data_IF_804506329260
#
_entry.id   IF_804506329260
#
_cell.length_a   1.000
_cell.length_b   1.000
_cell.length_c   1.000
_cell.angle_alpha   90.00
_cell.angle_beta   90.00
_cell.angle_gamma   90.00
#
_symmetry.space_group_name_H-M   'P 1'
#
loop_
_entity.id
_entity.type
_entity.pdbx_description
1 polymer ?
#
# COMPACT_ATOMS: atom_id res chain seq x y z
N UNK A 1 62.32 -4.68 15.40
CA UNK A 1 61.62 -5.00 14.90
C UNK A 1 60.56 -3.63 14.61
N UNK A 2 60.38 -3.37 14.07
CA UNK A 2 59.47 -1.61 14.02
C UNK A 2 58.50 -1.75 12.72
N UNK A 3 57.69 -1.19 13.46
CA UNK A 3 55.88 -1.52 13.14
C UNK A 3 55.57 -0.33 11.51
N UNK A 4 56.71 0.06 10.46
CA UNK A 4 55.73 0.86 9.96
C UNK A 4 56.00 0.22 8.09
N UNK A 5 55.95 -0.71 7.84
CA UNK A 5 55.66 -1.28 6.52
C UNK A 5 54.17 -1.98 6.11
N UNK A 6 53.03 -0.62 6.39
CA UNK A 6 51.82 -0.81 5.86
C UNK A 6 50.90 -0.03 5.41
N UNK A 7 51.96 1.03 4.75
CA UNK A 7 51.09 2.46 3.69
C UNK A 7 51.68 1.94 2.22
N UNK A 8 51.30 0.68 1.71
CA UNK A 8 51.18 0.80 0.24
C UNK A 8 49.98 0.70 -0.71
N UNK A 9 48.87 1.23 0.51
CA UNK A 9 47.50 0.61 0.03
C UNK A 9 46.54 1.84 0.20
N UNK A 10 46.67 2.55 -0.54
CA UNK A 10 45.81 3.97 -0.78
C UNK A 10 45.80 4.56 -1.93
N UNK A 11 44.54 3.93 -2.77
CA UNK A 11 44.23 4.18 -4.26
C UNK A 11 45.02 5.67 -4.40
N UNK A 12 45.73 6.17 -5.73
CA UNK A 12 45.10 5.57 -6.86
C UNK A 12 43.96 6.41 -7.40
N UNK A 13 43.96 8.15 -8.07
CA UNK A 13 43.04 8.13 -9.14
C UNK A 13 41.55 8.83 -8.72
N UNK A 14 42.05 10.26 -8.11
CA UNK A 14 41.22 11.33 -7.99
C UNK A 14 41.35 11.88 -9.59
N UNK A 15 40.18 11.79 -10.43
CA UNK A 15 39.95 11.82 -11.62
C UNK A 15 39.61 13.30 -12.67
N UNK A 16 40.28 14.04 -13.00
CA UNK A 16 39.96 15.38 -13.44
C UNK A 16 38.52 15.77 -14.24
N UNK A 17 38.44 16.76 -13.99
CA UNK A 17 37.35 17.94 -14.80
C UNK A 17 38.11 17.95 -16.08
N UNK A 18 36.86 18.26 -16.91
CA UNK A 18 37.12 19.12 -18.54
C UNK A 18 36.85 18.41 -19.38
N UNK A 19 35.81 18.43 -20.64
CA UNK A 19 36.04 19.00 -21.48
C UNK A 19 36.39 18.48 -22.86
N UNK A 20 35.50 17.53 -23.95
CA UNK A 20 36.37 17.95 -25.15
C UNK A 20 35.31 17.19 -25.91
N UNK A 21 35.05 17.27 -27.12
CA UNK A 21 34.77 16.31 -28.10
C UNK A 21 33.36 15.73 -28.17
N UNK A 22 32.51 16.39 -29.16
CA UNK A 22 31.65 16.09 -29.88
C UNK A 22 32.44 15.76 -31.16
N UNK A 23 32.01 14.47 -31.63
CA UNK A 23 32.65 14.20 -32.77
C UNK A 23 33.58 12.82 -32.66
N UNK A 24 32.71 11.44 -32.06
CA UNK A 24 33.74 10.51 -32.45
C UNK A 24 32.90 9.25 -31.70
N UNK A 25 31.94 8.87 -32.26
CA UNK A 25 31.20 7.35 -32.04
C UNK A 25 29.77 6.75 -33.11
N UNK A 26 30.18 7.72 -34.29
CA UNK A 26 30.30 6.51 -35.62
C UNK A 26 30.72 5.23 -35.75
N UNK A 27 30.00 4.50 -35.27
CA UNK A 27 30.68 3.18 -35.50
C UNK A 27 30.79 1.85 -34.55
N UNK A 28 29.89 1.88 -33.40
CA UNK A 28 29.71 0.48 -32.69
C UNK A 28 27.99 0.56 -32.66
N UNK A 29 27.23 -0.07 -33.28
CA UNK A 29 26.45 -0.76 -32.82
C UNK A 29 25.13 -1.17 -34.02
N UNK A 30 25.34 -2.22 -34.93
CA UNK A 30 24.30 -2.84 -35.76
C UNK A 30 23.40 -3.26 -35.20
N UNK A 31 21.89 -2.63 -35.08
CA UNK A 31 20.68 -3.62 -34.94
C UNK A 31 19.72 -3.46 -34.02
N UNK A 32 18.62 -3.16 -34.08
CA UNK A 32 17.69 -2.95 -33.74
C UNK A 32 16.05 -2.24 -34.20
N UNK A 33 15.33 -3.30 -34.11
CA UNK A 33 14.33 -2.35 -34.92
C UNK A 33 13.25 -1.49 -33.99
N UNK A 34 13.43 -1.24 -32.69
CA UNK A 34 13.11 -0.41 -31.92
C UNK A 34 13.80 1.87 -32.98
N UNK A 35 14.13 1.71 -33.30
CA UNK A 35 14.67 3.18 -33.77
C UNK A 35 13.19 3.60 -34.89
N UNK A 36 13.02 2.27 -35.84
CA UNK A 36 12.02 2.60 -36.61
C UNK A 36 10.32 3.29 -36.14
N UNK A 37 9.96 2.41 -35.03
CA UNK A 37 9.24 2.86 -34.51
C UNK A 37 9.11 3.93 -33.39
N UNK A 38 9.96 4.18 -32.80
CA UNK A 38 10.13 5.78 -32.38
C UNK A 38 10.10 6.70 -33.27
N UNK A 39 10.43 6.66 -34.64
CA UNK A 39 10.05 8.03 -35.53
C UNK A 39 8.69 7.46 -36.44
N UNK A 40 8.00 6.60 -35.71
CA UNK A 40 6.57 6.71 -36.41
C UNK A 40 5.99 7.05 -35.35
N UNK A 41 6.54 7.41 -33.94
CA UNK A 41 5.58 7.64 -33.18
C UNK A 41 5.72 9.28 -33.31
N UNK A 42 6.73 9.37 -33.34
CA UNK A 42 6.93 11.03 -33.70
C UNK A 42 6.06 12.22 -34.59
N UNK A 43 5.97 11.32 -35.89
CA UNK A 43 5.11 11.65 -36.92
C UNK A 43 3.36 11.35 -36.56
N UNK A 44 3.34 10.24 -35.87
CA UNK A 44 1.89 10.35 -35.31
C UNK A 44 1.34 11.24 -34.54
N UNK A 45 1.97 11.89 -33.82
CA UNK A 45 1.57 12.72 -32.53
C UNK A 45 1.44 14.20 -33.31
N UNK A 46 2.35 14.50 -34.12
CA UNK A 46 1.86 15.92 -34.92
C UNK A 46 0.37 15.59 -35.80
N UNK A 47 0.24 14.53 -36.31
CA UNK A 47 -1.22 14.50 -37.47
C UNK A 47 -2.30 14.65 -36.08
N UNK A 48 -2.10 14.11 -35.02
CA UNK A 48 -3.16 14.13 -34.28
C UNK A 48 -3.33 15.60 -33.35
N UNK A 49 -2.00 16.36 -33.27
CA UNK A 49 -2.33 17.62 -32.43
C UNK A 49 -3.62 19.13 -33.48
N UNK A 50 -3.14 18.49 -35.12
CA UNK A 50 -3.70 19.16 -35.98
C UNK A 50 -5.20 19.09 -36.16
N UNK A 51 -5.50 18.20 -35.82
CA UNK A 51 -6.89 17.68 -35.60
C UNK A 51 -8.33 17.60 -34.69
N UNK A 52 -7.27 18.68 -33.41
CA UNK A 52 -8.22 18.97 -32.15
C UNK A 52 -8.42 20.76 -32.57
N UNK A 53 -8.11 21.29 -33.54
CA UNK A 53 -8.44 22.58 -33.75
C UNK A 53 -9.97 23.41 -34.61
N UNK A 54 -10.52 22.21 -35.09
CA UNK A 54 -11.63 22.54 -36.17
C UNK A 54 -12.71 21.58 -35.97
N UNK A 55 -13.63 21.69 -34.59
CA UNK A 55 -15.17 21.76 -34.46
C UNK A 55 -15.70 22.22 -33.66
N UNK A 56 -15.90 23.72 -33.07
CA UNK A 56 -17.14 24.24 -32.25
C UNK A 56 -18.69 23.97 -32.86
N UNK A 57 -19.29 23.47 -31.79
CA UNK A 57 -20.58 23.78 -32.15
C UNK A 57 -22.10 22.72 -31.40
N UNK A 58 -22.49 22.92 -30.25
CA UNK A 58 -23.57 22.20 -30.22
C UNK A 58 -24.31 20.80 -30.86
N UNK A 59 -24.90 19.98 -30.16
CA UNK A 59 -26.23 19.54 -30.43
C UNK A 59 -26.64 18.90 -28.57
N UNK A 60 -27.92 18.95 -27.70
CA UNK A 60 -28.52 18.60 -26.75
C UNK A 60 -29.23 17.51 -27.11
N UNK A 61 -29.06 15.93 -26.21
CA UNK A 61 -30.14 15.16 -26.68
C UNK A 61 -29.84 14.55 -25.11
N UNK A 62 -30.73 14.11 -24.66
CA UNK A 62 -31.36 12.72 -23.40
C UNK A 62 -30.95 11.56 -23.94
N UNK A 63 -30.26 11.15 -23.38
CA UNK A 63 -30.43 9.39 -23.03
C UNK A 63 -30.22 8.53 -21.43
N UNK A 64 -30.97 8.08 -21.01
CA UNK A 64 -31.03 7.85 -19.63
C UNK A 64 -30.62 5.96 -20.06
N UNK A 65 -29.32 5.79 -19.11
CA UNK A 65 -29.40 4.46 -19.11
C UNK A 65 -28.99 4.03 -17.53
N UNK A 66 -29.02 2.55 -17.24
CA UNK A 66 -29.61 2.42 -16.08
C UNK A 66 -27.97 2.44 -15.01
N UNK A 67 -28.30 2.81 -13.90
CA UNK A 67 -27.75 2.91 -13.49
C UNK A 67 -27.42 1.38 -12.17
N UNK A 68 -26.73 0.24 -12.88
CA UNK A 68 -26.20 -0.83 -12.39
C UNK A 68 -25.15 -0.09 -11.01
N UNK A 69 -25.16 -0.25 -9.25
CA UNK A 69 -24.08 0.20 -8.84
C UNK A 69 -23.32 -0.65 -9.05
N UNK A 70 -21.89 -0.49 -9.23
CA UNK A 70 -20.77 -1.24 -9.54
C UNK A 70 -20.62 -1.80 -8.13
N UNK A 71 -20.55 -3.35 -7.82
CA UNK A 71 -19.98 -3.86 -6.95
C UNK A 71 -18.83 -4.38 -7.01
N UNK A 72 -18.24 -3.02 -6.47
CA UNK A 72 -16.53 -3.12 -6.46
C UNK A 72 -16.01 -4.63 -5.36
N UNK A 73 -15.85 -5.98 -5.67
CA UNK A 73 -15.59 -6.58 -5.17
C UNK A 73 -13.83 -6.81 -6.16
N UNK A 74 -12.93 -5.58 -5.53
CA UNK A 74 -12.09 -5.11 -6.03
C UNK A 74 -10.80 -6.63 -5.88
N UNK A 75 -10.32 -7.03 -6.89
CA UNK A 75 -8.84 -7.30 -6.68
C UNK A 75 -7.96 -6.20 -6.20
N UNK A 76 -7.16 -6.76 -5.15
CA UNK A 76 -6.14 -6.07 -4.38
C UNK A 76 -5.11 -5.79 -5.12
N UNK A 77 -5.38 -3.96 -5.06
CA UNK A 77 -4.23 -3.04 -5.41
C UNK A 77 -2.95 -2.95 -4.89
N UNK A 78 -1.96 -2.98 -5.39
CA UNK A 78 -0.61 -2.68 -4.22
C UNK A 78 -0.54 -1.04 -4.53
N UNK A 79 -1.22 0.17 -3.08
CA UNK A 79 -1.37 1.07 -3.20
C UNK A 79 -0.01 2.10 -2.98
N UNK A 80 -0.18 3.03 -4.06
CA UNK A 80 1.09 3.89 -3.62
C UNK A 80 1.14 5.09 -2.47
N UNK A 81 1.33 4.79 -1.46
CA UNK A 81 1.65 5.50 -0.55
C UNK A 81 0.56 6.12 0.51
N UNK A 82 -0.63 5.79 1.88
CA UNK A 82 -0.91 6.11 2.32
C UNK A 82 -0.19 6.28 3.89
N UNK A 83 1.05 7.02 4.10
CA UNK A 83 1.40 6.85 5.38
C UNK A 83 0.73 7.44 6.37
N UNK A 84 0.72 7.39 7.51
CA UNK A 84 0.29 7.09 8.54
C UNK A 84 -0.26 6.07 9.74
N UNK A 85 -1.61 6.62 10.50
CA UNK A 85 -2.08 5.44 11.56
C UNK A 85 -3.05 5.43 11.13
N UNK A 86 -3.71 3.94 10.74
CA UNK A 86 -4.88 3.39 9.82
C UNK A 86 -5.75 2.83 11.02
N UNK A 87 -7.33 2.47 11.25
CA UNK A 87 -7.89 1.56 11.61
C UNK A 87 -8.26 0.66 10.42
N UNK A 88 -7.98 -0.64 10.82
CA UNK A 88 -8.38 -1.75 9.83
C UNK A 88 -9.05 -3.16 9.86
N UNK A 89 -9.12 -3.77 9.40
CA UNK A 89 -9.03 -5.40 9.57
C UNK A 89 -8.70 -5.76 8.54
N UNK A 90 -7.20 -6.96 8.74
CA UNK A 90 -6.41 -7.39 8.27
C UNK A 90 -7.58 -8.77 7.42
N UNK A 91 -7.13 -9.19 6.26
CA UNK A 91 -7.88 -10.08 5.52
C UNK A 91 -6.80 -11.16 5.02
N UNK A 92 -6.10 -10.74 4.34
CA UNK A 92 -4.74 -11.97 4.46
C UNK A 92 -3.64 -11.82 4.53
N UNK A 93 -2.53 -12.69 4.92
CA UNK A 93 -0.82 -12.34 4.55
C UNK A 93 -0.80 -13.55 4.06
N UNK A 94 0.58 -12.92 2.67
CA UNK A 94 0.98 -13.57 1.67
C UNK A 94 2.21 -13.12 1.64
N UNK A 95 3.39 -14.12 1.63
CA UNK A 95 4.36 -14.18 0.99
C UNK A 95 4.59 -14.15 -0.21
N UNK A 96 5.15 -13.67 -0.75
CA UNK A 96 5.49 -12.97 -2.63
C UNK A 96 6.62 -12.03 -2.50
N UNK A 97 7.62 -12.40 -3.78
CA UNK A 97 8.25 -11.95 -4.72
C UNK A 97 9.67 -11.82 -3.42
N UNK A 98 10.12 -12.69 -2.18
CA UNK A 98 11.12 -12.73 -1.60
C UNK A 98 10.33 -11.10 -0.32
N UNK A 99 9.22 -10.95 -0.16
CA UNK A 99 8.69 -10.45 1.14
C UNK A 99 7.03 -10.48 1.67
N UNK A 100 6.60 -10.23 2.33
CA UNK A 100 5.72 -10.36 3.05
C UNK A 100 4.15 -9.40 3.14
N UNK A 101 3.33 -9.93 2.36
CA UNK A 101 2.23 -8.40 1.89
C UNK A 101 1.41 -8.77 3.04
N UNK A 102 0.21 -7.63 3.47
CA UNK A 102 -1.18 -7.97 4.30
C UNK A 102 -2.05 -7.30 3.39
N UNK A 103 -3.10 -7.65 3.05
CA UNK A 103 -4.22 -7.06 2.48
C UNK A 103 -5.47 -6.58 4.01
N UNK A 104 -5.54 -5.27 3.82
CA UNK A 104 -6.43 -4.69 4.82
C UNK A 104 -7.60 -4.27 3.85
N UNK A 105 -8.65 -3.79 5.14
CA UNK A 105 -9.63 -3.31 4.65
C UNK A 105 -9.96 -2.03 5.86
N UNK A 106 -9.90 -0.95 5.16
CA UNK A 106 -10.08 0.14 5.90
C UNK A 106 -11.32 0.23 6.87
N UNK A 107 -11.43 0.66 8.20
CA UNK A 107 -12.41 0.80 8.83
C UNK A 107 -12.38 2.04 9.85
N UNK A 108 -13.31 3.22 10.26
CA UNK A 108 -13.08 3.91 10.68
C UNK A 108 -13.89 3.47 12.67
N UNK A 109 -12.98 3.54 13.74
CA UNK A 109 -13.64 3.79 14.96
C UNK A 109 -14.25 4.72 15.52
N UNK A 110 -15.30 5.21 15.46
CA UNK A 110 -15.95 6.33 15.91
C UNK A 110 -16.43 6.19 17.59
N UNK A 111 -16.39 7.35 18.14
CA UNK A 111 -16.73 7.46 19.31
C UNK A 111 -17.98 8.60 19.90
N UNK A 112 -18.52 8.81 20.89
CA UNK A 112 -19.25 9.86 21.43
C UNK A 112 -20.49 10.02 20.73
N UNK A 113 -20.51 11.55 20.68
CA UNK A 113 -21.89 11.77 19.25
C UNK A 113 -21.50 11.21 17.91
N UNK A 114 -20.35 11.12 17.31
CA UNK A 114 -20.47 10.79 16.47
C UNK A 114 -20.28 9.22 15.81
N UNK A 115 -20.33 8.31 16.84
CA UNK A 115 -20.64 6.91 17.22
C UNK A 115 -22.23 6.90 16.89
N UNK A 116 -22.66 7.53 18.21
CA UNK A 116 -24.22 7.76 17.93
C UNK A 116 -25.05 7.95 16.47
N UNK A 117 -24.20 9.11 16.05
CA UNK A 117 -25.43 9.76 14.97
C UNK A 117 -24.80 8.41 13.63
N UNK A 118 -23.34 7.74 13.66
CA UNK A 118 -23.39 6.44 12.38
C UNK A 118 -23.74 5.50 12.73
N UNK A 119 -24.24 5.00 14.18
CA UNK A 119 -25.17 4.09 14.77
C UNK A 119 -27.14 4.07 14.18
N UNK A 120 -27.50 5.14 14.47
CA UNK A 120 -28.72 5.80 14.20
C UNK A 120 -28.12 5.83 12.52
N UNK A 121 -27.22 6.23 11.74
CA UNK A 121 -27.46 6.48 10.39
C UNK A 121 -27.76 5.06 9.70
N UNK A 122 -26.79 3.77 10.31
CA UNK A 122 -26.78 2.55 10.31
C UNK A 122 -28.23 1.93 10.73
N UNK A 123 -29.19 2.57 11.48
CA UNK A 123 -30.32 1.66 11.49
C UNK A 123 -30.00 0.52 12.78
N UNK A 124 -28.88 1.01 13.90
CA UNK A 124 -28.61 0.24 14.83
C UNK A 124 -28.85 0.77 16.44
N UNK A 125 -28.36 -0.03 17.08
CA UNK A 125 -28.79 0.58 18.63
C UNK A 125 -27.62 1.91 19.01
N UNK A 126 -28.59 3.00 19.49
CA UNK A 126 -28.41 4.34 19.52
C UNK A 126 -28.42 4.93 20.67
N UNK A 127 -27.72 5.39 21.47
CA UNK A 127 -26.27 5.40 21.46
C UNK A 127 -25.51 3.49 21.67
N UNK A 128 -24.90 3.76 21.17
CA UNK A 128 -24.04 2.39 20.69
C UNK A 128 -23.45 1.90 22.22
N UNK A 129 -23.42 0.69 22.43
CA UNK A 129 -23.18 -0.15 23.86
C UNK A 129 -21.58 0.53 23.89
N UNK A 130 -21.11 0.52 24.98
CA UNK A 130 -19.46 0.96 25.22
C UNK A 130 -19.16 2.11 24.35
N UNK A 131 -19.78 2.87 23.95
CA UNK A 131 -19.97 4.29 23.10
C UNK A 131 -18.84 4.31 22.20
N UNK A 132 -18.62 2.73 20.79
CA UNK A 132 -18.18 3.34 19.95
C UNK A 132 -19.12 2.46 19.22
N UNK A 133 -18.53 2.53 17.61
CA UNK A 133 -19.01 2.46 16.31
C UNK A 133 -17.71 2.40 15.18
N UNK A 134 -17.63 0.94 14.57
CA UNK A 134 -17.10 0.50 13.78
C UNK A 134 -17.72 0.97 12.79
N UNK A 135 -17.67 1.81 11.71
CA UNK A 135 -17.68 2.07 10.19
C UNK A 135 -17.01 1.77 9.55
N UNK A 136 -17.43 1.03 8.37
CA UNK A 136 -16.81 0.15 7.38
C UNK A 136 -17.71 0.55 5.76
N UNK A 137 -17.60 1.98 5.65
CA UNK A 137 -18.75 2.37 4.54
C UNK A 137 -18.14 1.79 2.74
N UNK A 138 -16.39 2.06 3.09
CA UNK A 138 -16.00 1.72 1.81
C UNK A 138 -14.67 0.14 2.06
N UNK A 139 -15.40 -0.37 1.10
CA UNK A 139 -14.57 -2.21 1.54
C UNK A 139 -13.77 -2.32 0.33
N UNK A 140 -13.25 -1.31 0.25
CA UNK A 140 -11.95 -1.57 -0.72
C UNK A 140 -10.66 -1.75 -0.25
N UNK A 141 -10.30 -3.09 -0.33
CA UNK A 141 -8.96 -3.96 -0.57
C UNK A 141 -7.86 -3.11 -0.31
N UNK A 142 -6.82 -3.18 0.10
CA UNK A 142 -5.22 -2.38 -0.14
C UNK A 142 -4.56 -3.84 0.28
N UNK A 143 -3.36 -3.77 -0.26
CA UNK A 143 -2.31 -4.50 -0.08
C UNK A 143 -0.82 -3.23 -0.06
N UNK A 144 -0.09 -4.00 1.00
CA UNK A 144 0.78 -3.47 1.34
C UNK A 144 2.16 -4.28 2.13
N UNK A 145 3.78 -4.11 1.76
CA UNK A 145 4.41 -4.95 2.29
C UNK A 145 4.24 -4.44 3.76
N UNK A 146 4.91 -5.34 4.46
CA UNK A 146 5.25 -5.69 5.62
C UNK A 146 6.99 -5.58 6.48
N UNK A 147 6.82 -4.80 7.36
CA UNK A 147 8.60 -5.10 8.07
C UNK A 147 8.26 -6.41 9.36
N UNK A 148 8.81 -7.59 8.87
CA UNK A 148 8.70 -8.92 9.45
C UNK A 148 9.74 -8.88 10.66
N UNK A 149 10.59 -7.74 11.03
CA UNK A 149 11.27 -7.21 11.99
C UNK A 149 10.57 -6.93 13.16
N UNK A 150 9.05 -6.35 12.87
CA UNK A 150 8.30 -6.07 14.33
C UNK A 150 8.06 -6.99 15.03
N UNK A 151 7.48 -6.64 16.24
CA UNK A 151 6.65 -7.02 17.31
C UNK A 151 5.27 -6.46 16.76
N UNK A 152 4.19 -8.00 17.03
CA UNK A 152 2.62 -7.36 16.88
C UNK A 152 2.10 -7.13 18.34
N UNK A 153 1.52 -6.30 18.85
CA UNK A 153 0.45 -6.31 19.77
C UNK A 153 -0.76 -6.82 19.73
N UNK A 154 -0.76 -7.78 20.28
CA UNK A 154 -2.69 -8.66 20.41
C UNK A 154 -3.04 -8.10 21.79
N UNK A 155 -4.08 -8.53 22.00
CA UNK A 155 -4.84 -8.22 23.40
C UNK A 155 -6.34 -9.43 23.28
N UNK A 156 -6.13 -10.44 22.18
CA UNK A 156 -6.89 -11.25 22.35
C UNK A 156 -6.31 -12.80 22.25
N UNK A 157 -6.07 -13.28 23.39
CA UNK A 157 -5.95 -14.94 23.82
C UNK A 157 -6.90 -16.01 23.18
N UNK A 158 -5.64 -16.97 23.43
CA UNK A 158 -6.59 -18.08 23.43
C UNK A 158 -7.84 -18.88 24.41
N UNK A 159 -7.36 -17.94 25.52
CA UNK A 159 -8.44 -17.97 26.93
C UNK A 159 -9.32 -17.14 27.29
N UNK A 160 -9.30 -15.72 26.44
CA UNK A 160 -9.95 -14.61 26.25
C UNK A 160 -9.26 -13.31 25.63
N UNK A 161 -9.19 -12.50 26.98
CA UNK A 161 -8.51 -11.44 26.36
C UNK A 161 -7.78 -10.47 27.61
N UNK A 162 -6.81 -10.08 27.16
CA UNK A 162 -5.65 -8.96 27.80
C UNK A 162 -5.92 -8.10 27.65
N UNK A 163 -6.31 -7.33 27.81
CA UNK A 163 -6.90 -5.54 28.05
C UNK A 163 -4.98 -4.52 27.81
N UNK A 164 -4.72 -4.82 28.19
CA UNK A 164 -3.17 -4.62 28.70
C UNK A 164 -2.56 -4.56 27.47
N UNK A 165 -2.54 -6.07 26.64
CA UNK A 165 -1.64 -5.98 25.29
C UNK A 165 -0.62 -6.74 25.83
N UNK A 166 -0.19 -7.89 24.76
CA UNK A 166 1.43 -8.77 24.84
C UNK A 166 1.81 -8.50 23.28
N UNK A 167 3.19 -8.62 23.37
CA UNK A 167 3.75 -8.67 22.29
C UNK A 167 4.70 -10.16 21.75
N UNK A 168 3.52 -9.92 20.35
CA UNK A 168 4.54 -11.47 19.41
C UNK A 168 5.20 -10.93 18.21
N UNK A 169 6.49 -11.27 18.38
CA UNK A 169 7.21 -11.50 16.63
C UNK A 169 6.16 -11.70 15.85
N UNK A 170 6.40 -11.16 14.85
CA UNK A 170 5.20 -10.87 13.18
C UNK A 170 5.24 -12.41 12.88
N UNK A 171 6.62 -12.90 12.93
CA UNK A 171 6.25 -14.71 12.47
C UNK A 171 5.28 -15.52 12.95
N UNK A 172 5.44 -15.32 14.52
CA UNK A 172 4.33 -15.95 15.62
C UNK A 172 2.71 -15.23 15.42
N UNK A 173 2.59 -13.91 15.03
CA UNK A 173 1.25 -13.80 14.34
C UNK A 173 0.88 -13.78 13.43
N UNK A 174 1.51 -14.29 12.25
CA UNK A 174 1.69 -14.69 10.52
C UNK A 174 1.12 -16.26 10.54
N UNK A 175 1.99 -17.27 11.56
CA UNK A 175 1.64 -18.83 12.27
C UNK A 175 0.14 -18.39 12.79
N UNK A 176 -0.18 -18.18 13.56
CA UNK A 176 -1.56 -17.82 14.31
C UNK A 176 -2.43 -17.21 13.23
N UNK A 177 -2.54 -16.38 12.70
CA UNK A 177 -3.54 -15.58 11.29
C UNK A 177 -3.90 -16.68 10.63
N UNK A 178 -3.13 -17.22 10.01
CA UNK A 178 -2.87 -18.13 8.77
C UNK A 178 -3.55 -19.26 9.50
N UNK A 179 -3.65 -20.18 10.71
CA UNK A 179 -4.00 -21.24 11.60
C UNK A 179 -2.99 -22.04 11.36
N UNK A 180 -1.72 -21.99 11.30
CA UNK A 180 -0.47 -22.49 11.36
C UNK A 180 0.05 -22.94 12.84
N UNK A 181 -0.51 -21.95 13.56
CA UNK A 181 -0.23 -21.99 14.91
C UNK A 181 -1.66 -21.87 16.09
N UNK A 182 -2.23 -22.65 16.58
CA UNK A 182 -3.05 -22.64 17.22
C UNK A 182 -3.08 -21.21 18.51
N UNK A 183 -4.04 -20.32 18.39
CA UNK A 183 -4.13 -19.42 18.85
C UNK A 183 -5.63 -18.71 19.02
N UNK A 184 -5.96 -17.19 19.19
CA UNK A 184 -7.01 -16.33 19.18
C UNK A 184 -7.50 -16.52 17.53
N UNK A 185 -9.03 -16.25 17.43
CA UNK A 185 -8.95 -16.30 15.93
C UNK A 185 -9.20 -14.64 15.92
N UNK A 186 -8.28 -14.12 15.23
CA UNK A 186 -7.44 -12.99 14.65
C UNK A 186 -8.19 -12.31 13.56
N UNK A 187 -8.65 -13.10 12.53
CA UNK A 187 -9.20 -12.74 11.28
C UNK A 187 -10.48 -12.16 11.32
N UNK A 188 -11.09 -11.73 12.52
CA UNK A 188 -12.57 -10.58 12.32
C UNK A 188 -12.00 -9.84 13.83
N UNK A 189 -10.61 -9.36 14.22
CA UNK A 189 -10.05 -8.32 15.27
C UNK A 189 -10.10 -7.58 14.10
N UNK A 190 -10.39 -6.03 14.94
CA UNK A 190 -9.94 -4.79 14.23
C UNK A 190 -8.19 -4.59 14.85
N UNK A 191 -7.22 -3.55 14.14
CA UNK A 191 -6.12 -3.58 14.14
C UNK A 191 -5.46 -2.08 13.52
N UNK A 192 -5.09 -1.51 14.63
CA UNK A 192 -4.20 -0.12 13.91
C UNK A 192 -3.52 -0.33 13.56
N UNK A 193 -2.59 -0.37 12.44
CA UNK A 193 -1.47 -0.17 11.37
C UNK A 193 -0.63 1.07 11.52
N UNK A 194 0.21 1.21 11.64
CA UNK A 194 1.11 2.32 10.87
C UNK A 194 1.84 2.08 9.56
N UNK A 195 1.95 2.57 8.97
CA UNK A 195 2.46 2.92 7.36
C UNK A 195 3.09 3.98 7.43
N UNK A 196 4.68 3.76 6.70
CA UNK A 196 5.60 4.48 6.93
C UNK A 196 6.53 4.28 5.29
N UNK A 197 6.78 5.06 4.63
CA UNK A 197 7.08 4.87 2.93
C UNK A 197 6.47 3.84 2.18
N UNK A 198 5.42 3.76 2.49
CA UNK A 198 4.27 2.60 1.95
C UNK A 198 4.68 1.08 2.51
N UNK A 199 5.18 0.75 3.80
CA UNK A 199 5.54 -0.11 4.51
C UNK A 199 5.15 -0.02 5.45
N UNK A 200 4.15 -1.19 5.93
CA UNK A 200 4.03 -1.36 7.69
C UNK A 200 4.58 -1.34 8.59
N UNK A 201 4.87 -0.87 8.94
CA UNK A 201 5.77 -0.69 10.35
C UNK A 201 4.80 -0.95 12.03
N UNK A 202 3.97 -0.87 12.61
CA UNK A 202 3.55 -0.94 13.64
C UNK A 202 1.72 -1.74 13.30
N UNK A 203 1.58 -2.85 14.25
CA UNK A 203 0.28 -3.16 13.77
C UNK A 203 -0.32 -3.38 15.62
N UNK A 204 -1.26 -3.27 15.84
CA UNK A 204 -1.23 -3.66 17.16
C UNK A 204 -2.77 -3.80 17.19
N UNK A 205 -3.62 -4.54 17.90
CA UNK A 205 -4.84 -5.37 17.84
C UNK A 205 -5.43 -3.93 18.35
N UNK A 206 -6.83 -3.35 18.28
CA UNK A 206 -7.86 -2.92 19.26
C UNK A 206 -8.53 -3.43 19.98
N UNK A 207 -8.22 -3.10 21.22
CA UNK A 207 -9.22 -4.54 22.22
C UNK A 207 -10.30 -3.50 22.24
N UNK A 208 -11.57 -4.43 22.38
CA UNK A 208 -12.74 -4.03 22.26
C UNK A 208 -13.46 -4.55 23.28
N UNK A 209 -14.05 -4.02 24.85
CA UNK A 209 -14.79 -4.20 25.50
C UNK A 209 -16.28 -4.99 25.66
#
# INVERSE_FOLDING_TARGET
MDLRSKKIIAMLVGGALVVGLAGGLLGFLLRGPALNEALNRADQAEKKLAAVEDSSSAEVSSSVEPTTPPTDSGTPTVSTAEDGKHFCYIKTIVDKNGGTYLTVDYAEMLTGKAAADAAAAAGQESPPPNDYFISNTNKKLREFPVDTAINVTLTSTAEGVQPEGYKVPFGDFQNIFTGVASGPDLTRQPFWITIKNGTITVIAEQYLP
#
